data_IF_306892675392
#
_entry.id   IF_306892675392
#
_cell.length_a   1.000
_cell.length_b   1.000
_cell.length_c   1.000
_cell.angle_alpha   90.00
_cell.angle_beta   90.00
_cell.angle_gamma   90.00
#
_symmetry.space_group_name_H-M   'P 1'
#
loop_
_entity.id
_entity.type
_entity.pdbx_description
1 polymer ?
#
# COMPACT_ATOMS: atom_id res chain seq x y z
N UNK A 1 6.90 66.82 61.41
CA UNK A 1 6.00 66.15 62.19
C UNK A 1 4.84 66.07 60.93
N UNK A 2 4.40 64.63 61.10
CA UNK A 2 3.93 63.54 59.84
C UNK A 2 2.69 63.89 59.38
N UNK A 3 2.44 62.95 57.83
CA UNK A 3 1.02 62.86 57.01
C UNK A 3 1.11 62.02 56.57
N UNK A 4 1.34 60.74 56.21
CA UNK A 4 1.34 59.94 55.21
C UNK A 4 0.53 59.98 53.72
N UNK A 5 1.19 59.68 52.59
CA UNK A 5 0.95 59.82 51.16
C UNK A 5 0.96 57.97 51.02
N UNK A 6 -0.72 57.89 50.43
CA UNK A 6 -0.63 56.54 49.98
C UNK A 6 -0.19 56.12 48.08
N UNK A 7 0.93 55.11 48.58
CA UNK A 7 1.13 54.83 48.13
C UNK A 7 0.20 53.87 46.45
N UNK A 8 0.63 54.34 45.21
CA UNK A 8 -0.34 52.88 44.09
C UNK A 8 1.21 53.03 43.13
N UNK A 9 1.72 51.64 42.73
CA UNK A 9 2.57 51.47 41.40
C UNK A 9 2.36 51.89 40.58
N UNK A 10 3.26 52.65 39.57
CA UNK A 10 2.84 52.77 37.80
C UNK A 10 2.64 51.05 37.17
N UNK A 11 1.54 50.83 37.11
CA UNK A 11 1.09 49.73 35.64
C UNK A 11 1.61 49.71 34.87
N UNK A 12 2.80 48.47 34.70
CA UNK A 12 3.25 48.10 33.66
C UNK A 12 2.89 47.16 32.58
N UNK A 13 2.67 47.62 31.38
CA UNK A 13 2.11 46.58 30.23
C UNK A 13 2.90 46.71 29.10
N UNK A 14 3.81 46.29 28.88
CA UNK A 14 4.72 45.31 28.14
C UNK A 14 5.20 44.09 28.26
N UNK A 15 3.91 43.31 27.40
CA UNK A 15 4.49 41.60 27.25
C UNK A 15 3.18 41.35 26.33
N UNK A 16 2.99 41.12 25.52
CA UNK A 16 1.90 40.68 24.51
C UNK A 16 2.60 39.79 23.54
N UNK A 17 3.60 39.09 24.12
CA UNK A 17 4.44 38.01 23.61
C UNK A 17 4.86 36.36 24.09
N UNK A 18 3.46 35.97 24.08
CA UNK A 18 3.22 34.40 24.36
C UNK A 18 2.07 33.84 24.24
N UNK A 19 1.87 33.30 22.94
CA UNK A 19 0.28 32.64 22.54
C UNK A 19 0.26 32.19 21.20
N UNK A 20 1.57 31.24 20.22
CA UNK A 20 1.37 31.33 18.93
C UNK A 20 2.41 29.88 18.89
N UNK A 21 2.36 28.80 19.86
CA UNK A 21 3.75 27.92 19.37
C UNK A 21 2.71 26.36 19.60
N UNK A 22 1.59 26.22 20.18
CA UNK A 22 1.16 25.19 21.00
C UNK A 22 0.25 24.26 20.24
N UNK A 23 -0.19 25.37 18.99
CA UNK A 23 -1.36 24.90 18.01
C UNK A 23 -0.47 23.73 16.40
N UNK A 24 1.20 24.58 16.31
CA UNK A 24 1.84 23.99 15.36
C UNK A 24 2.59 22.26 15.14
N UNK A 25 2.53 22.13 16.65
CA UNK A 25 3.16 20.96 16.78
C UNK A 25 2.26 19.59 16.72
N UNK A 26 1.12 20.09 16.98
CA UNK A 26 -0.11 18.85 17.22
C UNK A 26 -0.86 18.44 15.01
N UNK A 27 -0.35 19.64 15.06
CA UNK A 27 -0.47 19.79 13.18
C UNK A 27 0.40 18.32 12.32
N UNK A 28 1.65 18.41 12.87
CA UNK A 28 2.83 17.73 12.18
C UNK A 28 2.17 16.06 12.93
N UNK A 29 2.12 16.27 14.16
CA UNK A 29 2.17 14.45 14.98
C UNK A 29 0.94 14.33 13.92
N UNK A 30 -0.41 15.36 14.04
CA UNK A 30 -1.48 14.93 13.64
C UNK A 30 -1.32 14.49 11.75
N UNK A 31 -0.20 14.72 11.19
CA UNK A 31 -0.02 14.75 9.81
C UNK A 31 0.64 13.36 9.47
N UNK A 32 1.44 12.82 10.42
CA UNK A 32 2.56 11.66 10.65
C UNK A 32 1.61 10.48 11.17
N UNK A 33 0.46 10.78 12.08
CA UNK A 33 -0.33 10.12 12.54
C UNK A 33 -1.12 9.85 11.34
N UNK A 34 -1.55 10.56 10.32
CA UNK A 34 -2.40 10.50 9.00
C UNK A 34 -1.89 9.82 8.08
N UNK A 35 -0.58 9.97 7.99
CA UNK A 35 0.41 9.16 7.14
C UNK A 35 0.57 7.71 7.33
N UNK A 36 0.79 7.51 8.83
CA UNK A 36 0.75 5.94 9.63
C UNK A 36 -0.68 5.66 9.26
N UNK A 37 -1.72 6.22 9.53
CA UNK A 37 -2.90 5.38 9.14
C UNK A 37 -3.20 5.69 7.75
N UNK A 38 -2.61 6.10 6.94
CA UNK A 38 -3.04 5.66 5.31
C UNK A 38 -2.03 4.69 4.65
N UNK A 39 -0.90 4.64 5.38
CA UNK A 39 0.15 3.28 5.10
C UNK A 39 -0.32 2.08 5.98
N UNK A 40 -1.52 2.23 7.24
CA UNK A 40 -2.19 1.15 8.21
C UNK A 40 -3.41 0.75 7.15
N UNK A 41 -3.63 1.52 6.58
CA UNK A 41 -5.67 1.34 5.85
C UNK A 41 -4.50 1.08 4.59
N UNK A 42 -3.55 1.31 3.64
CA UNK A 42 -3.06 0.48 2.43
C UNK A 42 -3.11 -1.24 2.82
N UNK A 43 -2.49 -1.25 4.35
CA UNK A 43 -2.44 -3.04 4.50
C UNK A 43 -3.47 -3.48 5.45
N UNK A 44 -4.17 -2.51 5.35
CA UNK A 44 -5.84 -2.99 6.20
C UNK A 44 -6.76 -3.62 5.31
N UNK A 45 -6.48 -3.11 3.90
CA UNK A 45 -7.15 -3.84 2.53
C UNK A 45 -7.21 -5.63 2.71
N UNK A 46 -6.34 -5.64 3.40
CA UNK A 46 -6.27 -7.79 3.79
C UNK A 46 -7.26 -7.91 4.78
N UNK A 47 -7.85 -7.39 4.89
CA UNK A 47 -9.33 -7.70 6.08
C UNK A 47 -10.56 -7.66 5.52
N UNK A 48 -11.53 -8.56 4.92
CA UNK A 48 -12.56 -8.51 4.29
C UNK A 48 -13.55 -8.20 5.29
N UNK A 49 -14.35 -6.90 5.09
CA UNK A 49 -15.16 -6.59 6.27
C UNK A 49 -16.42 -6.61 4.94
N UNK A 50 -17.57 -7.51 5.00
CA UNK A 50 -18.70 -6.94 4.34
C UNK A 50 -19.69 -5.39 4.66
N UNK A 51 -19.59 -5.08 3.81
CA UNK A 51 -20.95 -3.78 3.52
C UNK A 51 -20.75 -2.33 4.03
N UNK A 52 -19.31 -1.91 3.98
CA UNK A 52 -18.88 -0.83 3.91
C UNK A 52 -18.71 0.13 2.37
N UNK A 53 -19.06 1.13 2.16
CA UNK A 53 -19.13 1.66 0.41
C UNK A 53 -17.61 2.70 0.57
N UNK A 54 -16.95 2.30 -0.64
CA UNK A 54 -15.41 2.42 -1.02
C UNK A 54 -14.70 0.75 -0.86
N UNK A 55 -15.39 -0.15 0.14
CA UNK A 55 -13.96 -1.05 0.24
C UNK A 55 -14.81 -2.18 -0.77
N UNK A 56 -13.61 -2.86 -1.47
CA UNK A 56 -13.42 -3.80 -2.38
C UNK A 56 -13.39 -5.00 -1.68
N UNK A 57 -15.07 -5.90 -2.26
CA UNK A 57 -14.85 -6.82 -0.95
C UNK A 57 -14.61 -8.39 -1.25
N UNK A 58 -14.22 -8.45 -2.49
CA UNK A 58 -13.03 -9.37 -2.89
C UNK A 58 -11.95 -9.48 -3.69
N UNK A 59 -10.50 -10.05 -2.46
CA UNK A 59 -9.37 -10.06 -3.07
C UNK A 59 -9.30 -10.76 -4.30
N UNK A 60 -8.93 -10.74 -5.49
CA UNK A 60 -8.63 -12.11 -6.31
C UNK A 60 -7.95 -13.03 -6.02
N UNK A 61 -8.60 -14.05 -5.90
CA UNK A 61 -7.37 -15.42 -5.02
C UNK A 61 -5.87 -15.51 -6.31
N UNK A 62 -5.17 -15.20 -5.85
CA UNK A 62 -3.77 -16.03 -6.67
C UNK A 62 -2.68 -16.63 -5.81
N UNK A 63 -1.59 -17.50 -6.54
CA UNK A 63 -0.77 -17.98 -5.96
C UNK A 63 0.08 -17.64 -6.66
N UNK A 64 1.74 -17.24 -5.81
CA UNK A 64 2.96 -16.79 -6.50
C UNK A 64 4.11 -17.81 -5.73
N UNK A 65 5.29 -18.05 -6.91
CA UNK A 65 6.16 -18.91 -7.16
C UNK A 65 7.24 -18.14 -7.38
N UNK A 66 8.38 -18.58 -6.32
CA UNK A 66 9.30 -17.64 -6.72
C UNK A 66 10.44 -18.53 -7.13
N UNK A 67 11.54 -18.40 -8.38
CA UNK A 67 12.00 -19.24 -9.02
C UNK A 67 13.46 -18.30 -9.20
N UNK A 68 14.66 -19.10 -9.64
CA UNK A 68 15.64 -18.15 -9.09
C UNK A 68 15.64 -17.00 -10.89
N UNK A 69 14.75 -16.92 -11.72
CA UNK A 69 15.13 -16.05 -13.09
C UNK A 69 13.80 -14.86 -13.05
N UNK A 70 12.55 -15.46 -12.13
CA UNK A 70 10.82 -15.03 -12.43
C UNK A 70 10.52 -14.97 -11.17
N UNK A 71 9.52 -14.21 -11.33
CA UNK A 71 8.42 -14.47 -10.31
C UNK A 71 7.41 -15.05 -11.07
N UNK A 72 6.58 -15.94 -10.69
CA UNK A 72 5.51 -16.59 -11.65
C UNK A 72 3.96 -16.19 -10.22
N UNK A 73 3.19 -15.79 -11.23
CA UNK A 73 1.98 -15.12 -10.77
C UNK A 73 0.58 -15.95 -11.48
N UNK A 74 -0.52 -16.92 -10.48
CA UNK A 74 -1.71 -17.33 -11.21
C UNK A 74 -2.69 -16.23 -10.36
N UNK A 75 -3.37 -15.63 -11.44
CA UNK A 75 -4.69 -14.67 -10.86
C UNK A 75 -6.13 -15.45 -11.44
N UNK A 76 -7.07 -16.05 -9.91
CA UNK A 76 -8.17 -16.79 -10.52
C UNK A 76 -9.26 -15.41 -10.82
N UNK A 77 -9.77 -15.80 -11.53
CA UNK A 77 -10.51 -14.65 -11.88
C UNK A 77 -11.98 -15.63 -13.15
N UNK A 78 -12.55 -16.26 -12.76
CA UNK A 78 -13.36 -16.63 -13.06
C UNK A 78 -14.52 -15.98 -13.65
N UNK A 79 -15.23 -15.82 -14.57
CA UNK A 79 -16.43 -15.16 -15.17
C UNK A 79 -16.40 -13.97 -15.50
N UNK A 80 -14.53 -13.55 -15.67
CA UNK A 80 -13.94 -11.74 -16.01
C UNK A 80 -13.47 -12.23 -17.92
N UNK A 81 -14.07 -10.97 -18.22
CA UNK A 81 -13.46 -10.87 -19.68
C UNK A 81 -12.33 -10.17 -19.79
N UNK A 82 -11.45 -11.19 -20.28
CA UNK A 82 -9.73 -10.29 -20.37
C UNK A 82 -9.67 -8.93 -20.65
N UNK A 83 -10.52 -8.08 -21.51
CA UNK A 83 -10.81 -6.81 -21.78
C UNK A 83 -10.47 -6.29 -20.67
N UNK A 84 -11.51 -6.64 -19.80
CA UNK A 84 -12.08 -6.17 -18.30
C UNK A 84 -10.73 -6.24 -17.35
N UNK A 85 -9.78 -7.22 -17.65
CA UNK A 85 -8.80 -6.89 -16.60
C UNK A 85 -7.38 -5.94 -16.89
N UNK A 86 -7.07 -5.00 -16.07
CA UNK A 86 -5.81 -4.37 -15.93
C UNK A 86 -4.63 -4.78 -15.12
N UNK A 87 -3.31 -4.91 -15.28
CA UNK A 87 -2.47 -5.64 -14.76
C UNK A 87 -1.09 -4.63 -14.80
N UNK A 88 -0.41 -3.54 -13.37
CA UNK A 88 0.31 -3.02 -13.41
C UNK A 88 1.18 -3.54 -12.49
N UNK A 89 2.65 -2.92 -13.21
CA UNK A 89 4.09 -2.88 -11.78
C UNK A 89 4.38 -1.69 -12.14
N UNK A 90 4.24 -1.62 -10.62
CA UNK A 90 5.28 -0.04 -10.04
C UNK A 90 5.29 -0.25 -8.52
N UNK A 91 6.81 0.27 -8.38
CA UNK A 91 7.39 0.31 -6.78
C UNK A 91 7.74 -0.90 -6.09
N UNK A 92 7.82 -2.28 -7.01
CA UNK A 92 7.76 -3.57 -6.38
C UNK A 92 6.35 -4.13 -6.19
N UNK A 93 5.25 -3.69 -6.44
CA UNK A 93 4.09 -3.98 -6.12
C UNK A 93 3.52 -4.28 -7.99
N UNK A 94 2.89 -5.17 -7.68
CA UNK A 94 1.76 -5.66 -9.01
C UNK A 94 0.26 -5.53 -8.72
N UNK A 95 0.23 -4.75 -9.26
CA UNK A 95 -1.78 -4.26 -9.18
C UNK A 95 -2.57 -5.12 -10.41
N UNK A 96 -3.67 -6.07 -9.96
CA UNK A 96 -4.42 -6.62 -10.86
C UNK A 96 -5.66 -6.08 -10.56
N UNK A 97 -6.62 -5.00 -11.51
CA UNK A 97 -7.88 -4.84 -11.38
C UNK A 97 -8.36 -5.48 -12.36
N UNK A 98 -9.91 -5.50 -12.00
CA UNK A 98 -10.68 -6.21 -12.86
C UNK A 98 -12.10 -5.91 -12.80
N UNK A 99 -12.81 -6.03 -13.86
CA UNK A 99 -14.63 -5.43 -13.35
C UNK A 99 -15.31 -6.24 -13.91
N UNK A 100 -16.63 -6.58 -12.95
CA UNK A 100 -17.28 -7.50 -13.30
C UNK A 100 -18.85 -6.89 -13.18
N UNK A 101 -20.16 -7.31 -14.21
CA UNK A 101 -20.76 -6.50 -14.38
C UNK A 101 -22.02 -7.20 -14.20
N UNK A 102 -22.73 -6.98 -13.08
CA UNK A 102 -24.19 -7.57 -12.71
C UNK A 102 -25.29 -7.65 -14.30
N UNK A 103 -25.08 -8.95 -15.34
CA UNK A 103 -26.49 -7.94 -16.52
C UNK A 103 -27.33 -7.88 -16.00
N UNK A 104 -27.58 -6.65 -16.62
CA UNK A 104 -29.05 -6.18 -16.31
C UNK A 104 -30.11 -6.44 -17.68
N UNK A 105 -31.26 -7.06 -17.57
CA UNK A 105 -31.93 -7.42 -18.74
C UNK A 105 -33.59 -7.47 -17.79
N UNK A 106 -34.36 -6.81 -18.85
CA UNK A 106 -35.52 -6.43 -18.30
C UNK A 106 -36.52 -7.27 -18.13
N UNK A 107 -36.38 -8.34 -18.49
CA UNK A 107 -37.45 -9.82 -18.97
C UNK A 107 -37.09 -10.85 -17.54
N UNK A 108 -35.82 -10.24 -16.54
CA UNK A 108 -35.47 -11.41 -15.72
C UNK A 108 -35.57 -10.75 -14.44
N UNK A 109 -36.14 -11.53 -13.02
CA UNK A 109 -35.97 -10.86 -11.85
C UNK A 109 -34.88 -12.11 -11.42
N UNK A 110 -33.55 -11.44 -10.96
CA UNK A 110 -33.16 -12.05 -9.89
C UNK A 110 -33.47 -12.72 -8.77
N UNK A 111 -33.26 -14.06 -8.68
CA UNK A 111 -34.01 -14.49 -7.05
C UNK A 111 -32.87 -14.31 -6.51
N UNK A 112 -31.26 -14.93 -6.69
CA UNK A 112 -30.83 -15.03 -5.39
C UNK A 112 -29.08 -14.43 -6.65
N UNK A 113 -28.09 -13.52 -6.08
CA UNK A 113 -26.87 -13.36 -6.56
C UNK A 113 -25.50 -13.36 -5.49
N UNK A 114 -25.26 -14.25 -5.85
CA UNK A 114 -23.94 -14.62 -4.73
C UNK A 114 -22.47 -14.56 -5.37
N UNK A 115 -22.17 -14.85 -6.40
CA UNK A 115 -21.46 -14.22 -7.27
C UNK A 115 -21.40 -12.67 -6.84
N UNK A 116 -19.99 -12.26 -6.69
CA UNK A 116 -19.35 -10.94 -6.48
C UNK A 116 -19.64 -10.18 -7.77
N UNK A 117 -19.67 -9.13 -7.92
CA UNK A 117 -19.99 -8.11 -8.94
C UNK A 117 -19.14 -7.15 -8.20
N UNK A 118 -18.82 -5.87 -9.46
CA UNK A 118 -18.24 -4.33 -9.27
C UNK A 118 -16.81 -4.59 -9.55
N UNK A 119 -15.94 -3.92 -9.26
CA UNK A 119 -14.13 -3.32 -9.06
C UNK A 119 -13.85 -4.22 -8.08
N UNK A 120 -12.63 -5.50 -8.40
CA UNK A 120 -11.88 -6.53 -7.86
C UNK A 120 -10.14 -5.65 -8.40
N UNK A 121 -9.25 -5.82 -7.33
CA UNK A 121 -8.36 -4.86 -7.19
C UNK A 121 -7.51 -5.82 -5.91
N UNK A 122 -6.71 -6.12 -6.68
CA UNK A 122 -5.93 -6.91 -5.78
C UNK A 122 -4.10 -6.05 -5.86
N UNK A 123 -3.50 -6.04 -4.86
CA UNK A 123 -1.90 -5.44 -5.09
C UNK A 123 -1.21 -6.54 -4.65
N UNK A 124 0.08 -6.75 -5.09
CA UNK A 124 0.62 -8.33 -4.28
C UNK A 124 2.11 -7.77 -4.02
N UNK A 125 2.97 -7.88 -3.18
CA UNK A 125 4.24 -7.20 -3.39
C UNK A 125 5.31 -7.97 -3.71
N UNK A 126 6.09 -7.78 -4.48
CA UNK A 126 7.24 -8.86 -4.99
C UNK A 126 8.09 -8.63 -3.94
N UNK A 127 8.90 -9.76 -3.68
CA UNK A 127 10.12 -10.11 -3.51
C UNK A 127 11.16 -9.43 -4.23
N UNK A 128 11.65 -9.60 -4.88
CA UNK A 128 12.28 -9.39 -6.09
C UNK A 128 12.37 -7.79 -6.87
N UNK A 129 12.87 -7.36 -7.51
CA UNK A 129 13.11 -6.16 -8.60
C UNK A 129 12.61 -6.89 -9.50
N UNK A 130 11.86 -6.82 -10.73
CA UNK A 130 11.20 -7.15 -11.87
C UNK A 130 11.80 -6.18 -13.32
N UNK A 131 12.20 -6.77 -14.16
CA UNK A 131 12.57 -6.17 -15.61
C UNK A 131 11.09 -6.32 -16.35
N UNK A 132 10.94 -5.05 -16.10
CA UNK A 132 9.04 -4.40 -16.56
C UNK A 132 9.15 -4.63 -17.98
N UNK A 133 10.42 -4.44 -18.79
CA UNK A 133 10.17 -4.63 -20.14
C UNK A 133 10.04 -5.96 -20.70
N UNK A 134 10.26 -6.55 -20.29
CA UNK A 134 9.93 -8.44 -20.61
C UNK A 134 8.98 -9.04 -19.75
N UNK A 135 7.91 -8.23 -19.00
CA UNK A 135 6.93 -9.33 -18.49
C UNK A 135 6.19 -9.91 -18.99
N UNK A 136 5.77 -11.05 -19.24
CA UNK A 136 4.51 -11.60 -19.93
C UNK A 136 3.69 -12.02 -19.26
N UNK A 137 2.73 -12.39 -19.99
CA UNK A 137 1.16 -12.32 -19.69
C UNK A 137 0.51 -13.61 -20.50
N UNK A 138 -0.04 -14.00 -19.90
CA UNK A 138 -1.01 -15.08 -20.47
C UNK A 138 -2.71 -15.10 -19.76
N UNK A 139 -3.66 -15.70 -20.67
CA UNK A 139 -4.79 -15.83 -20.40
C UNK A 139 -5.52 -16.94 -20.88
N UNK A 140 -5.87 -17.90 -20.14
CA UNK A 140 -7.02 -19.26 -20.18
C UNK A 140 -8.11 -19.67 -18.90
N UNK A 141 -8.88 -19.72 -19.48
CA UNK A 141 -10.14 -20.31 -19.07
C UNK A 141 -10.16 -19.51 -17.34
N UNK A 142 -10.25 -18.36 -17.38
CA UNK A 142 -10.66 -17.76 -16.24
C UNK A 142 -9.09 -17.60 -15.52
N UNK A 143 -7.75 -17.89 -15.89
CA UNK A 143 -6.53 -18.02 -15.07
C UNK A 143 -6.09 -16.95 -15.83
N UNK A 144 -5.09 -15.53 -15.42
CA UNK A 144 -4.43 -14.78 -15.72
C UNK A 144 -3.06 -15.29 -15.18
N UNK A 145 -2.18 -15.80 -15.98
CA UNK A 145 -0.73 -16.62 -15.81
C UNK A 145 0.13 -15.19 -16.30
N UNK A 146 0.75 -14.13 -14.85
CA UNK A 146 1.98 -13.54 -15.14
C UNK A 146 3.42 -14.27 -15.10
N UNK A 147 4.41 -14.12 -16.17
CA UNK A 147 5.57 -14.13 -16.02
C UNK A 147 6.03 -13.06 -15.43
N UNK A 148 7.00 -12.95 -14.40
CA UNK A 148 7.94 -11.35 -14.15
C UNK A 148 9.39 -11.87 -14.27
N UNK A 149 10.22 -11.53 -15.41
CA UNK A 149 11.86 -12.15 -15.03
C UNK A 149 12.15 -10.90 -14.29
N UNK A 150 13.42 -11.45 -13.29
CA UNK A 150 13.93 -10.84 -12.20
C UNK A 150 14.73 -10.19 -12.99
N UNK A 151 15.07 -8.89 -12.44
CA UNK A 151 16.12 -7.48 -12.59
C UNK A 151 17.35 -8.39 -12.48
N UNK A 152 18.64 -8.12 -13.64
CA UNK A 152 19.86 -8.49 -13.67
C UNK A 152 20.57 -8.70 -12.44
N UNK A 153 20.05 -7.22 -11.93
CA UNK A 153 20.74 -6.93 -10.51
C UNK A 153 20.61 -8.30 -9.07
N UNK A 154 19.00 -7.79 -9.30
CA UNK A 154 17.95 -8.92 -7.85
C UNK A 154 18.36 -10.26 -8.06
N UNK A 155 19.20 -10.65 -9.27
CA UNK A 155 19.52 -12.37 -9.34
C UNK A 155 20.22 -12.93 -8.55
N UNK A 156 20.17 -14.24 -7.72
CA UNK A 156 21.25 -14.14 -6.53
C UNK A 156 23.06 -14.80 -7.34
N UNK A 157 23.52 -13.82 -6.59
CA UNK A 157 24.98 -14.17 -6.94
C UNK A 157 25.77 -14.54 -5.92
N UNK A 158 26.33 -15.83 -6.46
CA UNK A 158 27.23 -16.19 -5.61
C UNK A 158 28.56 -15.40 -5.37
N UNK A 159 28.40 -15.24 -3.46
CA UNK A 159 29.82 -14.65 -3.13
C UNK A 159 30.77 -15.72 -2.48
N UNK A 160 31.64 -15.50 -3.17
CA UNK A 160 33.24 -17.13 -2.63
C UNK A 160 33.44 -16.59 -1.69
N UNK A 161 33.48 -17.23 -0.79
CA UNK A 161 34.27 -17.12 0.62
C UNK A 161 35.58 -17.64 0.26
N UNK A 162 36.15 -16.12 1.47
CA UNK A 162 37.51 -15.88 0.86
C UNK A 162 38.29 -16.44 2.63
N UNK A 163 38.94 -17.27 2.49
CA UNK A 163 39.69 -17.31 3.67
C UNK A 163 40.73 -15.83 4.54
N UNK A 164 39.10 -15.63 5.28
CA UNK A 164 40.27 -14.23 5.75
C UNK A 164 40.50 -14.35 7.38
N UNK A 165 41.84 -14.60 7.57
CA UNK A 165 42.55 -14.84 8.85
C UNK A 165 42.49 -13.47 9.57
N UNK A 166 41.16 -13.51 10.57
CA UNK A 166 40.48 -12.47 11.41
C UNK A 166 40.49 -11.10 10.90
N UNK A 167 39.33 -10.71 11.10
CA UNK A 167 38.29 -9.82 11.08
C UNK A 167 39.11 -9.00 12.36
N UNK A 168 39.72 -7.76 11.52
CA UNK A 168 40.60 -7.43 12.43
C UNK A 168 39.29 -5.69 12.99
N UNK A 169 38.79 -5.83 13.68
CA UNK A 169 37.85 -4.80 14.40
C UNK A 169 38.84 -4.31 15.03
N UNK A 170 39.44 -3.18 14.40
CA UNK A 170 40.30 -1.97 15.51
C UNK A 170 39.11 -1.51 15.54
N UNK A 171 39.46 -1.03 16.80
CA UNK A 171 38.68 -0.31 17.59
C UNK A 171 39.25 0.75 17.74
N UNK A 172 38.82 2.60 17.35
CA UNK A 172 39.24 3.33 17.61
C UNK A 172 38.37 4.29 18.43
#
# INVERSE_FOLDING_TARGET
MPGLSKRRKPRCEAEEQSLEVTTMAFADSLNELMKVSQTLMDQIDSVPIHGLPGRTVNPIPFDMADTPDALLVQAYLPGFHREDVTVEVRDHRLAIKAERRLPRRDDLTWLHVEAPYGTFIRTIGLSSDVDSEHIGAGWREGVLTLRLPKAQEARPRQIPIQQVTQFALDSE
#
